data_IF_124637285002
#
_entry.id   IF_124637285002
#
_cell.length_a   1.000
_cell.length_b   1.000
_cell.length_c   1.000
_cell.angle_alpha   90.00
_cell.angle_beta   90.00
_cell.angle_gamma   90.00
#
_symmetry.space_group_name_H-M   'P 1'
#
loop_
_entity.id
_entity.type
_entity.pdbx_description
1 polymer ?
#
# COMPACT_ATOMS: atom_id res chain seq x y z
N UNK A 1 -12.24 -26.02 -15.33
CA UNK A 1 -12.13 -24.24 -15.38
C UNK A 1 -10.67 -24.32 -14.32
N UNK A 2 -10.36 -23.81 -14.41
CA UNK A 2 -8.92 -23.53 -13.65
C UNK A 2 -9.41 -22.33 -12.99
N UNK A 3 -9.31 -22.85 -11.47
CA UNK A 3 -9.53 -21.71 -10.27
C UNK A 3 -8.85 -20.61 -10.40
N UNK A 4 -9.78 -19.50 -9.95
CA UNK A 4 -8.77 -17.90 -9.57
C UNK A 4 -7.86 -18.49 -8.27
N UNK A 5 -6.85 -18.48 -8.48
CA UNK A 5 -5.71 -18.65 -7.34
C UNK A 5 -6.43 -17.08 -6.66
N UNK A 6 -6.45 -17.45 -5.52
CA UNK A 6 -6.67 -16.62 -4.39
C UNK A 6 -5.14 -16.05 -4.02
N UNK A 7 -5.54 -14.36 -3.75
CA UNK A 7 -4.62 -13.78 -3.35
C UNK A 7 -4.13 -13.51 -2.26
N UNK A 8 -3.38 -13.22 -1.47
CA UNK A 8 -2.56 -13.08 0.04
C UNK A 8 -2.41 -11.64 -0.19
N UNK A 9 -2.82 -10.50 -0.20
CA UNK A 9 -2.82 -9.01 0.09
C UNK A 9 -2.26 -8.44 1.47
N UNK A 10 -1.16 -7.38 1.32
CA UNK A 10 -0.34 -7.32 2.57
C UNK A 10 -1.01 -5.24 2.55
N UNK A 11 -1.81 -5.00 3.71
CA UNK A 11 -2.32 -3.79 3.48
C UNK A 11 -1.45 -2.98 4.30
N UNK A 12 -0.50 -1.64 4.03
CA UNK A 12 0.37 -1.26 5.04
C UNK A 12 -0.49 0.14 5.12
N UNK A 13 -0.35 0.42 6.17
CA UNK A 13 -0.87 1.92 6.62
C UNK A 13 -0.14 3.52 7.26
N UNK A 14 1.23 2.35 7.75
CA UNK A 14 2.20 2.99 8.02
C UNK A 14 2.25 2.83 10.00
N UNK A 15 3.15 3.81 10.38
CA UNK A 15 3.23 3.81 12.01
C UNK A 15 3.34 5.11 12.49
N UNK A 16 2.91 5.82 11.81
CA UNK A 16 2.71 7.27 12.06
C UNK A 16 1.38 7.39 12.91
N UNK A 17 1.32 8.22 13.77
CA UNK A 17 -0.04 8.54 14.56
C UNK A 17 -0.71 9.34 13.91
N UNK A 18 -1.35 9.64 12.63
CA UNK A 18 -2.11 9.93 11.38
C UNK A 18 -2.91 9.13 11.39
N UNK A 19 -4.34 8.52 11.59
CA UNK A 19 -5.11 7.29 11.08
C UNK A 19 -5.39 7.98 9.72
N UNK A 20 -5.76 6.44 8.95
CA UNK A 20 -5.48 6.55 7.49
C UNK A 20 -6.75 5.37 7.07
N UNK A 21 -8.39 5.58 7.63
CA UNK A 21 -9.26 4.85 7.49
C UNK A 21 -9.76 4.47 6.42
N UNK A 22 -9.82 5.49 5.52
CA UNK A 22 -10.28 5.67 4.12
C UNK A 22 -10.13 4.63 3.06
N UNK A 23 -8.89 4.14 3.75
CA UNK A 23 -8.21 3.00 2.23
C UNK A 23 -8.87 1.52 2.97
N UNK A 24 -9.06 1.53 3.69
CA UNK A 24 -10.29 0.05 4.74
C UNK A 24 -11.12 0.08 4.34
N UNK A 25 -11.83 1.34 4.49
CA UNK A 25 -13.43 1.62 3.70
C UNK A 25 -13.17 1.31 2.64
N UNK A 26 -12.24 1.55 1.77
CA UNK A 26 -12.83 1.67 0.11
C UNK A 26 -12.36 -0.03 -0.18
N UNK A 27 -11.62 -0.70 0.28
CA UNK A 27 -11.24 -2.09 0.13
C UNK A 27 -12.36 -2.61 1.07
N UNK A 28 -12.70 -2.44 2.06
CA UNK A 28 -14.44 -3.24 2.77
C UNK A 28 -15.02 -3.00 2.06
N UNK A 29 -15.73 -2.06 1.42
CA UNK A 29 -16.82 -1.39 0.38
C UNK A 29 -17.32 -2.10 -0.73
N UNK A 30 -15.65 -2.30 -1.16
CA UNK A 30 -15.66 -3.68 -2.76
C UNK A 30 -15.94 -4.94 -2.01
N UNK A 31 -15.32 -5.67 -0.89
CA UNK A 31 -15.89 -6.63 -0.40
C UNK A 31 -17.33 -6.66 -0.42
N UNK A 32 -18.30 -6.07 -0.07
CA UNK A 32 -19.12 -5.47 0.60
C UNK A 32 -20.04 -5.87 -0.71
N UNK A 33 -19.61 -5.42 -1.83
CA UNK A 33 -20.27 -5.61 -3.24
C UNK A 33 -19.85 -6.67 -3.85
N UNK A 34 -19.49 -7.10 -3.31
CA UNK A 34 -18.88 -8.75 -4.67
C UNK A 34 -18.07 -8.79 -5.16
N UNK A 35 -17.05 -7.44 -5.30
CA UNK A 35 -15.98 -7.25 -6.12
C UNK A 35 -14.64 -7.42 -5.87
N UNK A 36 -14.27 -8.07 -4.46
CA UNK A 36 -13.40 -8.49 -3.95
C UNK A 36 -13.76 -9.72 -3.88
N UNK A 37 -13.25 -10.86 -4.11
CA UNK A 37 -13.42 -12.06 -3.31
C UNK A 37 -13.69 -11.93 -1.56
N UNK A 38 -14.47 -12.61 -0.74
CA UNK A 38 -14.20 -12.54 0.56
C UNK A 38 -13.43 -13.72 0.81
N UNK A 39 -12.74 -14.66 0.11
CA UNK A 39 -11.87 -15.47 0.07
C UNK A 39 -10.20 -15.15 0.29
N UNK A 40 -10.45 -13.71 -0.49
CA UNK A 40 -9.12 -13.32 -0.28
C UNK A 40 -8.35 -13.30 0.79
N UNK A 41 -7.25 -13.13 1.00
CA UNK A 41 -6.33 -13.23 2.44
C UNK A 41 -5.89 -12.03 2.43
N UNK A 42 -6.54 -11.10 3.50
CA UNK A 42 -6.17 -9.59 3.73
C UNK A 42 -5.84 -9.12 4.70
N UNK A 43 -4.32 -8.68 5.09
CA UNK A 43 -3.52 -8.72 6.24
C UNK A 43 -3.48 -7.30 6.05
N UNK A 44 -3.48 -6.89 7.25
CA UNK A 44 -3.47 -4.82 7.42
C UNK A 44 -2.75 -4.46 8.34
N UNK A 45 -1.77 -3.72 8.27
CA UNK A 45 -0.68 -3.26 9.60
C UNK A 45 -1.31 -1.67 9.62
N UNK A 46 -1.93 -1.60 10.52
CA UNK A 46 -2.90 -0.36 10.62
C UNK A 46 -2.50 0.81 11.78
N UNK A 47 -1.45 0.15 12.30
CA UNK A 47 -0.66 1.29 13.41
C UNK A 47 -1.74 2.04 13.63
N UNK A 48 -1.60 3.27 14.01
CA UNK A 48 -2.96 4.10 15.07
C UNK A 48 -4.56 4.32 14.35
N UNK A 49 -4.65 3.49 12.90
CA UNK A 49 -6.06 3.14 12.74
C UNK A 49 -6.47 2.11 13.10
N UNK A 50 -7.79 2.60 13.68
CA UNK A 50 -8.52 1.61 14.35
C UNK A 50 -9.77 1.32 13.62
N UNK A 51 -10.10 -0.07 13.15
CA UNK A 51 -11.10 -0.51 12.04
C UNK A 51 -10.83 -1.82 12.52
N UNK A 52 -12.21 -2.14 11.84
CA UNK A 52 -12.89 -3.76 12.51
C UNK A 52 -13.61 -4.41 11.30
N UNK A 53 -12.98 -5.24 11.22
CA UNK A 53 -13.44 -6.10 9.38
C UNK A 53 -13.76 -7.96 10.18
N UNK A 54 -14.90 -8.35 9.36
CA UNK A 54 -14.87 -9.47 9.11
C UNK A 54 -14.04 -10.45 8.11
N UNK A 55 -13.56 -9.28 7.32
CA UNK A 55 -13.09 -9.79 6.26
C UNK A 55 -11.23 -9.71 6.20
N UNK A 56 -11.02 -8.85 6.50
CA UNK A 56 -9.79 -8.55 6.90
C UNK A 56 -8.98 -8.08 8.51
N UNK A 57 -7.83 -8.97 8.53
CA UNK A 57 -6.87 -9.38 9.73
C UNK A 57 -6.26 -8.14 10.36
N UNK A 58 -6.74 -7.40 10.93
CA UNK A 58 -6.38 -6.09 11.62
C UNK A 58 -5.66 -6.49 12.40
N UNK A 59 -4.05 -5.97 12.09
CA UNK A 59 -3.23 -5.77 13.36
C UNK A 59 -2.63 -4.42 13.69
N UNK A 60 -2.95 -3.93 14.43
CA UNK A 60 -2.57 -2.67 14.94
C UNK A 60 -0.66 -2.23 14.76
N UNK A 61 0.45 -2.88 15.30
CA UNK A 61 1.97 -2.80 15.06
C UNK A 61 2.15 -3.90 14.94
N UNK A 62 3.33 -4.56 14.71
CA UNK A 62 4.31 -5.63 14.53
C UNK A 62 5.36 -5.98 14.12
N UNK A 63 6.16 -6.84 14.92
CA UNK A 63 7.62 -6.67 14.84
C UNK A 63 8.33 -6.29 13.13
N UNK A 64 9.15 -6.02 12.94
CA UNK A 64 9.94 -6.34 12.01
C UNK A 64 10.08 -7.70 10.97
N UNK A 65 10.64 -8.67 11.99
CA UNK A 65 10.57 -10.02 11.21
C UNK A 65 8.90 -10.62 11.17
N UNK A 66 7.90 -10.21 11.43
CA UNK A 66 6.52 -10.52 11.13
C UNK A 66 6.22 -9.27 9.79
N UNK A 67 6.76 -8.02 9.95
CA UNK A 67 6.82 -7.50 8.87
C UNK A 67 7.31 -7.66 7.79
N UNK A 68 8.27 -8.37 7.72
CA UNK A 68 9.26 -8.84 6.59
C UNK A 68 8.87 -10.00 6.21
N UNK A 69 7.97 -10.96 6.89
CA UNK A 69 7.38 -12.12 6.57
C UNK A 69 6.15 -11.94 5.80
N UNK A 70 5.52 -10.91 6.16
CA UNK A 70 3.99 -10.74 5.22
C UNK A 70 4.64 -9.93 3.73
N UNK A 71 5.08 -9.41 3.47
CA UNK A 71 5.83 -8.71 2.54
C UNK A 71 6.02 -9.83 1.67
N UNK A 72 7.06 -11.18 1.76
CA UNK A 72 7.96 -12.07 1.45
C UNK A 72 6.52 -12.80 0.87
N UNK A 73 5.57 -13.07 1.87
CA UNK A 73 4.74 -14.27 1.27
C UNK A 73 3.47 -13.17 0.51
N UNK A 74 3.32 -12.28 0.25
CA UNK A 74 2.26 -11.57 -0.24
C UNK A 74 2.42 -11.94 -1.59
N UNK A 75 1.31 -11.75 -2.15
CA UNK A 75 1.11 -11.71 -4.14
C UNK A 75 0.93 -10.32 -4.23
N UNK A 76 0.26 -9.41 -3.20
CA UNK A 76 0.23 -7.91 -3.87
C UNK A 76 -0.03 -6.94 -2.50
N UNK A 77 0.83 -5.88 -2.72
CA UNK A 77 0.72 -4.90 -1.43
C UNK A 77 0.24 -4.02 -1.63
N UNK A 78 -0.89 -3.36 -0.79
CA UNK A 78 -1.25 -2.17 -0.89
C UNK A 78 -1.09 -1.38 0.36
N UNK A 79 -0.45 -0.18 -0.12
CA UNK A 79 0.20 1.19 0.74
C UNK A 79 0.15 2.14 0.86
N UNK A 80 0.19 2.97 2.21
CA UNK A 80 0.08 4.59 1.84
C UNK A 80 1.61 4.57 1.01
N UNK A 81 1.49 5.96 0.32
CA UNK A 81 2.77 6.27 -0.27
C UNK A 81 3.86 7.38 0.30
N UNK A 82 4.50 5.98 1.64
CA UNK A 82 5.49 6.08 2.07
C UNK A 82 6.64 5.52 1.45
N UNK A 83 7.76 6.62 1.14
CA UNK A 83 9.11 5.96 0.53
C UNK A 83 9.77 4.36 1.16
N UNK A 84 9.46 4.64 2.52
CA UNK A 84 10.27 3.51 2.89
C UNK A 84 9.49 2.20 2.86
N UNK A 85 8.46 2.34 2.90
CA UNK A 85 7.61 1.01 2.80
C UNK A 85 7.59 0.98 1.17
N UNK A 86 7.36 1.59 0.67
CA UNK A 86 7.54 1.27 -1.23
C UNK A 86 8.64 0.71 -1.51
N UNK A 87 10.16 1.25 -0.80
CA UNK A 87 11.04 0.79 -1.30
C UNK A 87 11.56 -0.84 -0.44
N UNK A 88 10.96 -0.91 0.77
CA UNK A 88 10.71 -2.03 0.61
C UNK A 88 10.61 -3.11 0.20
N UNK A 89 9.51 -3.14 -0.28
CA UNK A 89 8.39 -3.58 -0.97
C UNK A 89 9.09 -4.24 -2.59
N UNK A 90 9.67 -2.76 -2.75
CA UNK A 90 10.48 -3.07 -4.36
C UNK A 90 11.61 -3.99 -4.14
N UNK A 91 12.15 -3.82 -3.35
CA UNK A 91 13.51 -4.42 -3.43
C UNK A 91 13.32 -6.35 -3.16
N UNK A 92 11.96 -6.05 -2.68
CA UNK A 92 11.44 -7.64 -2.84
C UNK A 92 10.40 -7.96 -3.83
N UNK A 93 10.74 -7.51 -4.92
CA UNK A 93 10.35 -7.48 -6.40
C UNK A 93 8.88 -7.88 -6.05
N UNK A 94 7.98 -6.83 -5.37
CA UNK A 94 6.73 -7.12 -5.10
C UNK A 94 5.94 -6.51 -5.93
N UNK A 95 4.33 -6.86 -6.35
CA UNK A 95 3.70 -5.86 -6.83
C UNK A 95 2.52 -4.83 -5.94
N UNK A 96 2.74 -3.63 -6.28
CA UNK A 96 2.55 -2.87 -5.25
C UNK A 96 0.94 -1.43 -5.92
N UNK A 97 0.38 -1.60 -4.99
CA UNK A 97 -0.74 0.13 -5.14
C UNK A 97 -0.05 0.62 -3.91
N UNK A 98 -0.26 1.71 -4.35
CA UNK A 98 0.13 3.02 -3.23
C UNK A 98 -0.96 4.22 -3.12
N UNK A 99 -1.54 4.34 -2.37
CA UNK A 99 -2.41 5.28 -2.13
C UNK A 99 -1.82 6.62 -1.72
N UNK A 100 -1.99 7.86 -1.80
CA UNK A 100 -1.64 9.04 -0.46
C UNK A 100 -1.87 9.46 0.48
N UNK A 101 -2.00 9.48 1.44
CA UNK A 101 -2.47 10.46 2.67
C UNK A 101 -3.01 11.98 2.49
N UNK A 102 -3.93 12.72 2.27
CA UNK A 102 -3.89 13.63 2.00
C UNK A 102 -4.19 14.24 3.69
N UNK A 103 -3.71 16.17 3.67
CA UNK A 103 -3.86 16.75 4.20
C UNK A 103 -5.46 16.72 5.06
N UNK A 104 -6.20 17.08 3.37
CA UNK A 104 -7.60 17.76 3.50
C UNK A 104 -8.44 16.13 4.39
N UNK A 105 -7.69 15.30 4.60
CA UNK A 105 -8.57 14.24 5.45
C UNK A 105 -8.26 14.47 6.66
N UNK A 106 -6.77 14.97 7.25
CA UNK A 106 -6.42 14.59 8.43
C UNK A 106 -5.55 13.79 8.74
N UNK A 107 -5.14 13.01 7.63
CA UNK A 107 -4.56 12.16 7.18
C UNK A 107 -2.54 12.11 7.31
N UNK A 108 -1.91 13.13 6.88
CA UNK A 108 -0.96 13.71 7.05
C UNK A 108 -0.84 15.32 7.13
N UNK A 109 0.02 15.52 7.58
CA UNK A 109 0.20 17.02 8.17
C UNK A 109 0.26 17.95 6.30
N UNK A 110 0.23 17.68 5.37
CA UNK A 110 0.87 17.85 4.16
C UNK A 110 0.32 17.01 3.34
N UNK A 111 0.38 17.61 1.76
CA UNK A 111 0.26 16.69 0.65
C UNK A 111 1.31 15.72 -0.05
N UNK A 112 2.57 15.55 0.99
CA UNK A 112 3.80 15.14 -0.08
C UNK A 112 3.47 14.21 -0.51
N UNK A 113 2.73 12.98 0.21
CA UNK A 113 2.50 11.62 -0.38
C UNK A 113 2.30 11.53 -1.72
N UNK A 114 1.14 13.17 -2.32
CA UNK A 114 0.93 12.76 -3.91
C UNK A 114 2.37 12.99 -4.52
N UNK A 115 3.19 13.62 -4.41
CA UNK A 115 4.30 13.71 -5.29
C UNK A 115 5.41 12.27 -4.82
N UNK A 116 5.34 11.72 -4.26
CA UNK A 116 5.79 10.64 -3.76
C UNK A 116 5.33 9.22 -4.92
N UNK A 117 3.72 9.39 -4.25
CA UNK A 117 3.17 8.34 -5.34
C UNK A 117 3.41 8.67 -6.94
N UNK A 118 3.34 10.14 -7.47
CA UNK A 118 3.57 10.67 -8.69
C UNK A 118 4.65 10.18 -9.50
N UNK A 119 6.35 10.48 -8.63
CA UNK A 119 7.57 9.88 -8.80
C UNK A 119 7.71 8.36 -9.11
N UNK A 120 7.15 7.66 -8.45
CA UNK A 120 6.87 6.25 -8.47
C UNK A 120 5.89 5.53 -9.50
N UNK A 121 4.74 6.26 -9.64
CA UNK A 121 4.13 5.77 -10.43
C UNK A 121 4.22 5.88 -11.93
N UNK A 122 5.24 7.50 -12.13
CA UNK A 122 5.60 7.67 -13.31
C UNK A 122 7.13 7.11 -13.79
N UNK A 123 7.74 6.45 -13.24
CA UNK A 123 8.89 5.15 -13.59
C UNK A 123 8.10 4.09 -13.64
N UNK A 124 7.19 3.87 -13.47
CA UNK A 124 6.85 2.60 -13.82
C UNK A 124 6.71 1.21 -12.58
N UNK A 125 7.10 1.76 -11.36
CA UNK A 125 7.32 0.63 -10.59
C UNK A 125 6.16 0.85 -9.58
N UNK A 126 5.19 1.37 -9.21
CA UNK A 126 3.65 0.98 -9.03
C UNK A 126 2.54 1.28 -10.00
N UNK A 127 1.58 1.18 -9.19
CA UNK A 127 0.33 1.42 -9.43
C UNK A 127 -0.62 2.67 -8.58
N UNK A 128 -0.76 4.01 -9.11
CA UNK A 128 -1.39 4.57 -7.72
C UNK A 128 -2.61 4.37 -7.95
N UNK A 129 -2.98 4.96 -7.13
CA UNK A 129 -4.52 4.59 -5.95
C UNK A 129 -5.16 5.82 -6.00
N UNK A 130 -5.71 6.74 -7.11
CA UNK A 130 -6.02 7.92 -7.06
C UNK A 130 -7.48 8.06 -6.58
N UNK A 131 -8.04 7.72 -7.10
CA UNK A 131 -9.99 7.16 -7.20
C UNK A 131 -10.19 5.95 -6.61
N UNK A 132 -10.59 5.85 -5.11
CA UNK A 132 -10.73 4.99 -4.11
C UNK A 132 -11.65 4.23 -4.57
N UNK A 133 -12.44 4.25 -5.12
CA UNK A 133 -13.94 3.82 -5.75
C UNK A 133 -13.01 2.47 -6.97
N UNK A 134 -12.12 2.85 -7.82
CA UNK A 134 -11.55 1.90 -8.38
C UNK A 134 -10.40 0.82 -7.79
N UNK A 135 -10.40 0.61 -6.58
CA UNK A 135 -9.48 -0.65 -6.01
C UNK A 135 -9.52 -1.48 -6.26
N UNK A 136 -10.86 -2.21 -6.78
CA UNK A 136 -10.94 -3.51 -7.24
C UNK A 136 -10.31 -3.54 -8.91
N UNK A 137 -10.36 -2.51 -9.36
CA UNK A 137 -10.04 -2.27 -10.67
C UNK A 137 -8.24 -2.17 -10.75
N UNK A 138 -7.76 -1.99 -10.05
CA UNK A 138 -6.13 -1.46 -9.76
C UNK A 138 -6.05 -3.56 -9.35
N UNK A 139 -6.33 -4.08 -8.53
CA UNK A 139 -6.53 -5.16 -7.97
C UNK A 139 -6.06 -6.42 -9.18
N UNK A 140 -7.14 -6.30 -10.08
CA UNK A 140 -7.70 -6.90 -11.25
C UNK A 140 -6.26 -6.54 -12.05
N UNK A 141 -5.78 -5.09 -12.37
CA UNK A 141 -4.43 -4.72 -13.06
C UNK A 141 -3.46 -5.34 -13.17
N UNK A 142 -3.26 -5.30 -11.34
CA UNK A 142 -2.16 -5.53 -10.87
C UNK A 142 -1.65 -6.56 -11.05
N UNK A 143 -2.58 -8.10 -11.32
CA UNK A 143 -2.26 -9.45 -11.91
C UNK A 143 -1.45 -9.35 -13.11
N UNK A 144 -1.54 -8.12 -14.08
CA UNK A 144 -1.07 -8.53 -15.32
C UNK A 144 -0.06 -7.28 -15.50
N UNK A 145 -0.18 -6.46 -14.37
CA UNK A 145 1.21 -5.51 -13.91
C UNK A 145 2.71 -5.93 -13.92
N UNK A 146 3.52 -5.61 -14.99
CA UNK A 146 4.79 -6.16 -14.92
C UNK A 146 5.26 -4.66 -14.70
N UNK A 147 6.08 -4.30 -13.38
CA UNK A 147 6.96 -3.47 -12.47
C UNK A 147 8.08 -3.31 -13.41
N UNK A 148 8.81 -2.15 -13.99
CA UNK A 148 9.91 -1.60 -14.10
C UNK A 148 10.84 -2.43 -13.04
N UNK A 149 12.25 -2.88 -14.17
CA UNK A 149 12.98 -3.19 -13.22
C UNK A 149 13.64 -2.30 -12.26
N UNK A 150 13.45 -2.26 -11.12
CA UNK A 150 13.95 -1.60 -9.85
C UNK A 150 15.11 -1.63 -9.46
N UNK A 151 15.80 -0.57 -9.85
CA UNK A 151 17.58 -0.78 -9.55
C UNK A 151 17.37 0.22 -8.14
N UNK A 152 18.41 -0.64 -7.55
CA UNK A 152 18.37 0.33 -5.88
C UNK A 152 19.36 1.11 -6.30
N UNK A 153 19.53 2.45 -6.54
CA UNK A 153 19.97 3.67 -6.86
C UNK A 153 19.93 4.22 -5.25
N UNK A 154 21.07 3.83 -4.39
CA UNK A 154 21.45 4.63 -3.52
C UNK A 154 21.47 6.08 -3.16
N UNK A 155 21.90 7.09 -4.25
CA UNK A 155 21.54 8.51 -4.96
C UNK A 155 20.22 9.06 -4.64
N UNK A 156 19.48 8.14 -5.42
CA UNK A 156 18.17 8.07 -5.42
C UNK A 156 17.05 8.08 -4.20
N UNK A 157 17.17 7.48 -3.35
CA UNK A 157 16.85 6.89 -2.10
C UNK A 157 17.08 7.89 -1.10
N UNK A 158 18.35 8.24 -1.13
CA UNK A 158 19.12 9.37 -0.46
C UNK A 158 18.15 10.51 -0.25
N UNK A 159 17.95 11.20 -1.72
CA UNK A 159 17.50 12.27 -2.36
C UNK A 159 16.13 12.32 -2.25
N UNK A 160 15.46 10.90 -2.08
CA UNK A 160 13.76 10.72 -1.64
C UNK A 160 13.57 10.79 0.24
N UNK A 161 14.66 10.45 1.10
CA UNK A 161 14.47 10.26 2.03
C UNK A 161 15.07 11.92 2.76
N UNK A 162 15.81 12.21 2.35
CA UNK A 162 16.09 14.01 2.12
C UNK A 162 14.94 14.72 2.65
N UNK A 163 14.33 14.55 1.42
CA UNK A 163 12.75 16.12 1.19
C UNK A 163 11.81 14.75 2.09
N UNK A 164 11.79 13.80 2.49
CA UNK A 164 10.50 13.27 3.06
C UNK A 164 11.14 14.06 5.08
N UNK A 165 12.46 14.31 5.12
CA UNK A 165 13.16 14.82 6.57
C UNK A 165 13.07 16.16 6.62
N UNK A 166 13.09 16.83 5.81
CA UNK A 166 12.98 18.37 5.56
C UNK A 166 11.48 18.46 5.27
N UNK A 167 10.28 17.65 5.34
CA UNK A 167 9.40 18.22 5.23
C UNK A 167 8.59 17.67 6.76
N UNK A 168 9.41 16.73 7.60
CA UNK A 168 9.33 16.27 8.75
C UNK A 168 9.52 17.15 10.01
N UNK A 169 10.79 18.10 9.19
CA UNK A 169 11.50 18.96 9.97
C UNK A 169 10.90 20.37 10.51
#
# INVERSE_FOLDING_TARGET
MLGVDLLMIFVILGTQDKKFPRLLEAIQKKIDEGKIDKKEEIIVQAGSTKYKSNNMKILDYISINQFEDYIEKADLIICHAGVGTILTALKKNKKIIAAARLKQYGEHVNDHQLQILDNFKNKGYILALENFDEIDNLIKQAQEFKPANFKSNKKFFLNQLEKEINILG
#
